data_IF_588047540013
#
_entry.id   IF_588047540013
#
_cell.length_a   1.000
_cell.length_b   1.000
_cell.length_c   1.000
_cell.angle_alpha   90.00
_cell.angle_beta   90.00
_cell.angle_gamma   90.00
#
_symmetry.space_group_name_H-M   'P 1'
#
loop_
_entity.id
_entity.type
_entity.pdbx_description
1 polymer ?
#
# COMPACT_ATOMS: atom_id res chain seq x y z
N UNK A 1 -20.24 43.97 64.50
CA UNK A 1 -21.42 44.26 63.37
C UNK A 1 -20.87 42.36 62.16
N UNK A 2 -21.64 42.31 61.47
CA UNK A 2 -21.87 41.16 59.91
C UNK A 2 -21.94 40.30 60.24
N UNK A 3 -22.84 39.65 59.81
CA UNK A 3 -24.03 38.73 59.44
C UNK A 3 -23.45 38.14 58.17
N UNK A 4 -23.48 37.22 57.65
CA UNK A 4 -23.84 36.36 56.61
C UNK A 4 -22.92 36.74 55.24
N UNK A 5 -22.03 35.94 54.71
CA UNK A 5 -22.40 34.69 53.97
C UNK A 5 -23.01 35.13 52.89
N UNK A 6 -22.33 34.39 51.50
CA UNK A 6 -23.14 34.03 50.36
C UNK A 6 -21.92 33.19 49.31
N UNK A 7 -21.33 32.19 49.27
CA UNK A 7 -21.05 31.61 48.13
C UNK A 7 -21.39 31.97 47.02
N UNK A 8 -20.84 31.99 46.18
CA UNK A 8 -21.11 31.89 44.17
C UNK A 8 -20.27 31.25 43.77
N UNK A 9 -20.24 30.15 43.11
CA UNK A 9 -19.39 29.11 41.90
C UNK A 9 -20.00 29.47 40.39
N UNK A 10 -19.19 30.40 39.91
CA UNK A 10 -19.68 30.06 38.57
C UNK A 10 -18.03 29.66 37.75
N UNK A 11 -18.20 28.32 36.90
CA UNK A 11 -17.79 27.80 35.86
C UNK A 11 -16.96 28.39 34.83
N UNK A 12 -15.90 27.93 34.17
CA UNK A 12 -15.79 27.69 32.86
C UNK A 12 -15.35 28.73 32.14
N UNK A 13 -13.83 28.97 32.04
CA UNK A 13 -13.31 28.52 30.01
C UNK A 13 -12.26 29.46 30.40
N UNK A 14 -11.23 28.16 30.02
CA UNK A 14 -9.85 28.07 29.15
C UNK A 14 -9.01 29.18 28.49
N UNK A 15 -7.78 28.98 28.60
CA UNK A 15 -6.66 28.99 27.75
C UNK A 15 -5.67 29.75 28.43
N UNK A 16 -4.11 29.66 28.24
CA UNK A 16 -3.31 30.16 28.35
C UNK A 16 -1.92 29.72 28.75
N UNK A 17 -1.31 28.62 28.68
CA UNK A 17 -0.20 28.17 27.92
C UNK A 17 1.30 28.84 29.28
N UNK A 18 1.89 27.48 29.71
CA UNK A 18 3.62 27.89 29.57
C UNK A 18 4.13 26.71 29.07
N UNK A 19 5.18 26.94 28.25
CA UNK A 19 5.62 26.81 27.24
C UNK A 19 7.34 25.58 28.07
N UNK A 20 6.79 24.37 27.19
CA UNK A 20 8.20 23.18 27.27
C UNK A 20 8.11 22.65 25.81
N UNK A 21 9.41 22.58 25.56
CA UNK A 21 9.89 22.23 23.89
C UNK A 21 9.87 20.53 24.10
N UNK A 22 8.71 19.98 22.93
CA UNK A 22 8.79 19.04 22.24
C UNK A 22 7.42 18.51 21.17
N UNK A 23 7.63 19.45 20.25
CA UNK A 23 6.22 19.22 19.62
C UNK A 23 5.05 19.94 20.04
N UNK A 24 4.28 20.67 19.31
CA UNK A 24 2.45 20.73 19.42
C UNK A 24 1.78 19.76 19.39
N UNK A 25 2.30 18.51 19.42
CA UNK A 25 1.71 17.33 19.69
C UNK A 25 0.55 17.33 21.03
N UNK A 26 -0.62 17.12 21.03
CA UNK A 26 -1.50 17.37 21.90
C UNK A 26 -1.11 16.08 23.10
N UNK A 27 -0.89 17.69 24.37
CA UNK A 27 -0.65 16.48 25.44
C UNK A 27 -1.54 15.16 26.01
N UNK A 28 -1.27 14.23 26.42
CA UNK A 28 -1.99 13.23 26.55
C UNK A 28 -2.25 13.72 27.97
N UNK A 29 -3.84 13.21 27.70
CA UNK A 29 -4.56 12.77 29.34
C UNK A 29 -4.16 11.85 30.14
N UNK A 30 -4.48 11.97 31.31
CA UNK A 30 -3.99 10.97 32.39
C UNK A 30 -4.24 9.84 31.86
N UNK A 31 -5.81 9.77 31.37
CA UNK A 31 -6.73 9.02 31.19
C UNK A 31 -5.56 7.88 29.70
N UNK A 32 -5.41 8.51 28.64
CA UNK A 32 -5.11 8.20 27.80
C UNK A 32 -3.78 7.60 28.01
N UNK A 33 -3.16 8.05 28.79
CA UNK A 33 -1.66 7.27 29.28
C UNK A 33 -2.00 5.89 30.08
N UNK A 34 -2.50 6.14 31.08
CA UNK A 34 -3.22 4.81 31.64
C UNK A 34 -3.55 3.58 30.79
N UNK A 35 -4.55 4.00 29.63
CA UNK A 35 -4.93 3.21 28.92
C UNK A 35 -4.02 2.80 28.05
N UNK A 36 -2.83 3.63 27.70
CA UNK A 36 -1.52 3.38 26.64
C UNK A 36 -0.87 2.32 27.09
N UNK A 37 -0.63 2.31 28.77
CA UNK A 37 0.31 1.60 29.80
C UNK A 37 -0.51 0.09 30.00
N UNK A 38 -1.46 0.20 29.81
CA UNK A 38 -2.01 -1.17 30.19
C UNK A 38 -2.48 -1.91 28.96
N UNK A 39 -2.68 -1.02 27.45
CA UNK A 39 -2.23 -1.64 26.15
C UNK A 39 -0.73 -2.28 26.30
N UNK A 40 -0.02 -1.54 26.28
CA UNK A 40 1.68 -1.97 26.41
C UNK A 40 1.94 -3.21 27.50
N UNK A 41 1.47 -3.59 28.59
CA UNK A 41 1.32 -4.42 29.32
C UNK A 41 0.83 -6.00 28.68
N UNK A 42 -0.06 -5.18 28.32
CA UNK A 42 -1.15 -6.76 27.67
C UNK A 42 -0.25 -7.37 26.24
N UNK A 43 0.35 -6.44 25.63
CA UNK A 43 1.02 -6.69 24.23
C UNK A 43 2.05 -7.16 24.53
N UNK A 44 3.02 -6.97 25.83
CA UNK A 44 3.91 -7.92 26.13
C UNK A 44 5.03 -6.71 25.92
N UNK A 45 4.84 -5.50 25.62
CA UNK A 45 5.79 -4.77 25.02
C UNK A 45 6.51 -3.47 26.71
N UNK A 46 5.78 -4.08 27.41
CA UNK A 46 6.31 -3.41 28.84
C UNK A 46 5.76 -4.59 30.22
N UNK A 47 6.90 -4.97 31.10
CA UNK A 47 7.01 -5.89 32.25
C UNK A 47 7.34 -5.13 33.55
N UNK A 48 6.18 -5.15 34.31
CA UNK A 48 6.95 -4.93 35.55
C UNK A 48 7.67 -6.21 36.71
N UNK A 49 8.84 -6.03 36.73
CA UNK A 49 9.56 -7.13 38.03
C UNK A 49 10.79 -7.84 37.57
N UNK A 50 11.19 -8.98 38.06
CA UNK A 50 12.61 -9.56 38.14
C UNK A 50 12.28 -10.79 36.52
N UNK A 51 11.22 -10.72 36.02
CA UNK A 51 11.25 -11.55 34.70
C UNK A 51 12.89 -11.05 33.72
N UNK A 52 13.45 -12.07 33.24
CA UNK A 52 14.49 -11.83 32.26
C UNK A 52 14.69 -10.52 31.64
N UNK A 53 15.22 -9.72 31.41
CA UNK A 53 15.57 -8.66 30.61
C UNK A 53 16.62 -8.85 29.35
N UNK A 54 16.08 -8.41 27.88
CA UNK A 54 14.86 -8.13 27.78
C UNK A 54 13.72 -9.04 27.80
N UNK A 55 12.07 -8.35 28.42
CA UNK A 55 11.13 -9.04 28.24
C UNK A 55 10.82 -9.67 26.90
N UNK A 56 9.88 -10.91 26.62
CA UNK A 56 10.40 -11.80 26.00
C UNK A 56 9.18 -11.21 24.98
N UNK A 57 9.74 -11.15 23.59
CA UNK A 57 9.14 -10.57 22.61
C UNK A 57 8.08 -10.92 22.40
N UNK A 58 6.64 -10.33 21.92
CA UNK A 58 5.54 -11.17 21.61
C UNK A 58 5.52 -11.36 19.85
N UNK A 59 5.26 -12.80 20.17
CA UNK A 59 5.55 -13.67 19.02
C UNK A 59 4.26 -13.12 18.01
N UNK A 60 4.32 -12.12 17.03
CA UNK A 60 3.64 -12.03 16.16
C UNK A 60 3.22 -13.38 15.04
N UNK A 61 2.15 -13.59 14.74
CA UNK A 61 1.47 -14.29 13.72
C UNK A 61 2.21 -14.12 12.45
N UNK A 62 3.40 -14.85 11.91
CA UNK A 62 3.28 -15.35 11.02
C UNK A 62 2.79 -16.01 9.73
N UNK A 63 2.83 -15.97 8.69
CA UNK A 63 1.85 -16.57 7.58
C UNK A 63 2.36 -17.75 8.00
N UNK A 64 1.17 -18.57 7.77
CA UNK A 64 1.66 -20.18 7.61
C UNK A 64 2.53 -20.58 6.24
N UNK A 65 3.29 -21.80 6.19
CA UNK A 65 4.01 -22.23 4.77
C UNK A 65 2.67 -22.22 3.90
N UNK A 66 1.62 -23.10 4.08
CA UNK A 66 0.30 -23.29 3.46
C UNK A 66 0.22 -22.28 2.54
N UNK A 67 -0.16 -20.70 3.47
CA UNK A 67 -0.03 -19.28 2.67
C UNK A 67 0.53 -18.98 2.04
N UNK A 68 1.95 -18.93 2.16
CA UNK A 68 3.21 -18.31 1.57
C UNK A 68 3.34 -19.10 0.30
N UNK A 69 2.86 -20.81 0.05
CA UNK A 69 3.24 -21.23 -0.72
C UNK A 69 1.60 -20.54 -1.69
N UNK A 70 0.55 -20.47 -1.24
CA UNK A 70 -0.61 -20.20 -2.02
C UNK A 70 -0.28 -18.91 -2.77
N UNK A 71 0.34 -17.88 -1.85
CA UNK A 71 0.78 -16.63 -2.70
C UNK A 71 1.57 -16.50 -3.27
N UNK A 72 2.88 -17.09 -3.12
CA UNK A 72 3.86 -17.44 -4.30
C UNK A 72 3.23 -17.93 -6.07
N UNK A 73 2.32 -19.06 -5.36
CA UNK A 73 1.93 -19.48 -6.89
C UNK A 73 0.86 -18.95 -7.83
N UNK A 74 -0.29 -17.81 -6.92
CA UNK A 74 -0.59 -16.76 -7.30
C UNK A 74 0.18 -15.13 -7.85
N UNK A 75 1.17 -15.19 -7.43
CA UNK A 75 2.10 -14.24 -7.95
C UNK A 75 2.71 -14.88 -9.22
N UNK A 76 3.18 -16.28 -9.45
CA UNK A 76 3.42 -17.06 -10.19
C UNK A 76 3.14 -16.37 -11.56
N UNK A 77 1.33 -16.81 -11.01
CA UNK A 77 0.58 -16.83 -12.32
C UNK A 77 0.32 -15.64 -13.07
N UNK A 78 0.45 -15.13 -12.14
CA UNK A 78 -0.31 -13.15 -12.18
C UNK A 78 0.76 -13.09 -13.03
N UNK A 79 2.02 -13.50 -13.16
CA UNK A 79 3.45 -12.95 -13.53
C UNK A 79 3.63 -11.60 -12.81
N UNK A 80 3.35 -11.26 -11.94
CA UNK A 80 4.35 -10.74 -10.63
C UNK A 80 5.66 -10.89 -10.45
N UNK A 81 6.02 -11.82 -10.71
CA UNK A 81 7.51 -12.39 -10.45
C UNK A 81 7.74 -13.44 -11.73
N UNK A 82 9.35 -13.96 -12.03
CA UNK A 82 9.47 -15.05 -12.77
C UNK A 82 10.76 -15.39 -12.02
N UNK A 83 11.32 -16.51 -12.12
CA UNK A 83 12.43 -17.42 -11.20
C UNK A 83 13.44 -17.87 -12.70
N UNK A 84 14.62 -17.33 -12.72
CA UNK A 84 15.78 -16.98 -13.42
C UNK A 84 16.04 -15.92 -14.45
N UNK A 85 17.35 -16.09 -14.50
CA UNK A 85 18.15 -14.50 -15.07
C UNK A 85 17.50 -14.41 -16.86
N UNK A 86 17.07 -14.84 -17.02
CA UNK A 86 16.66 -14.90 -18.66
C UNK A 86 15.33 -14.12 -19.00
N UNK A 87 14.53 -14.24 -17.84
CA UNK A 87 13.39 -13.56 -17.85
C UNK A 87 12.77 -12.34 -17.29
N UNK A 88 13.73 -10.94 -17.56
CA UNK A 88 13.11 -10.10 -17.01
C UNK A 88 13.44 -9.21 -18.05
N UNK A 89 12.24 -8.17 -17.92
CA UNK A 89 11.25 -8.09 -17.34
C UNK A 89 10.55 -9.22 -17.22
N UNK A 90 9.42 -10.00 -16.49
CA UNK A 90 8.44 -10.91 -16.42
C UNK A 90 7.97 -10.70 -17.86
N UNK A 91 7.59 -11.70 -18.01
CA UNK A 91 6.66 -11.82 -19.75
C UNK A 91 5.37 -11.71 -19.42
N UNK A 92 4.78 -10.91 -19.36
CA UNK A 92 3.15 -10.84 -19.08
C UNK A 92 2.56 -11.56 -20.24
N UNK A 93 2.06 -12.53 -20.14
CA UNK A 93 1.24 -12.82 -20.76
C UNK A 93 0.19 -12.10 -21.76
N UNK A 94 0.70 -11.19 -23.21
CA UNK A 94 -0.36 -10.69 -23.59
C UNK A 94 -1.54 -11.37 -23.80
N UNK A 95 -2.09 -10.59 -23.36
CA UNK A 95 -3.62 -10.76 -23.17
C UNK A 95 -4.37 -10.26 -24.50
N UNK A 96 -3.56 -9.55 -25.36
CA UNK A 96 -4.59 -9.63 -26.97
C UNK A 96 -4.25 -10.82 -27.67
N UNK A 97 -5.50 -11.17 -28.13
CA UNK A 97 -5.41 -11.91 -29.05
C UNK A 97 -4.83 -11.63 -30.49
N UNK A 98 -3.18 -12.36 -30.42
CA UNK A 98 -2.57 -11.91 -31.79
C UNK A 98 -3.20 -12.30 -32.72
N UNK A 99 -3.25 -11.47 -33.64
CA UNK A 99 -3.71 -11.72 -34.97
C UNK A 99 -3.08 -13.11 -36.05
N UNK A 100 -3.80 -13.88 -35.78
CA UNK A 100 -3.20 -15.27 -36.81
C UNK A 100 -2.56 -14.64 -38.05
N UNK A 101 -1.19 -15.82 -38.48
CA UNK A 101 -1.05 -15.73 -39.75
C UNK A 101 -2.08 -15.69 -40.78
N UNK A 102 -2.98 -15.84 -40.90
CA UNK A 102 -4.40 -15.76 -41.62
C UNK A 102 -4.89 -14.53 -41.89
N UNK A 103 -5.22 -13.90 -40.74
CA UNK A 103 -5.64 -12.33 -40.08
C UNK A 103 -4.60 -11.93 -41.40
N UNK A 104 -3.74 -11.62 -40.94
CA UNK A 104 -2.38 -10.92 -41.44
C UNK A 104 -2.39 -10.92 -43.02
N UNK A 105 -2.15 -12.14 -43.74
CA UNK A 105 -2.33 -12.22 -44.79
C UNK A 105 -3.61 -11.73 -45.40
N UNK A 106 -4.84 -11.60 -44.89
CA UNK A 106 -6.23 -11.32 -45.36
C UNK A 106 -6.13 -9.57 -45.16
N UNK A 107 -5.62 -8.64 -44.62
CA UNK A 107 -5.51 -7.47 -43.93
C UNK A 107 -3.99 -6.95 -45.30
N UNK A 108 -3.23 -8.10 -45.67
CA UNK A 108 -2.36 -7.42 -46.58
C UNK A 108 -2.55 -7.53 -47.87
N UNK A 109 -3.36 -8.35 -48.04
CA UNK A 109 -4.26 -8.21 -49.25
C UNK A 109 -5.29 -7.82 -49.63
N UNK A 110 -5.91 -6.84 -48.35
CA UNK A 110 -6.90 -5.52 -48.39
C UNK A 110 -6.08 -4.82 -48.40
N UNK A 111 -5.07 -4.78 -48.17
CA UNK A 111 -4.24 -3.25 -48.12
C UNK A 111 -3.56 -3.66 -49.53
N UNK A 112 -3.08 -4.32 -49.95
CA UNK A 112 -2.82 -4.20 -51.88
C UNK A 112 -3.95 -4.04 -52.74
N UNK A 113 -5.06 -4.60 -52.22
CA UNK A 113 -6.41 -4.40 -53.06
C UNK A 113 -6.70 -2.73 -53.50
N UNK A 114 -6.77 -2.40 -51.56
CA UNK A 114 -6.74 -1.08 -51.49
C UNK A 114 -5.97 -0.06 -52.00
N UNK A 115 -4.75 -0.17 -52.73
CA UNK A 115 -3.83 0.52 -53.27
C UNK A 115 -3.03 1.56 -51.75
N UNK A 116 -3.27 0.92 -50.24
CA UNK A 116 -2.61 1.52 -49.52
C UNK A 116 -1.13 0.66 -49.31
N UNK A 117 -1.24 0.06 -49.92
CA UNK A 117 0.17 -0.83 -49.84
C UNK A 117 0.61 -1.21 -51.41
N UNK A 118 1.99 -0.60 -51.57
CA UNK A 118 2.80 -1.13 -53.00
C UNK A 118 3.59 -1.27 -52.80
N UNK A 119 4.70 -2.04 -53.52
CA UNK A 119 6.14 -2.57 -53.66
C UNK A 119 7.07 -2.05 -54.81
N UNK A 120 7.93 -1.49 -54.38
CA UNK A 120 9.19 -0.88 -55.41
C UNK A 120 9.53 0.85 -55.62
N UNK A 121 10.41 1.02 -56.40
CA UNK A 121 10.61 2.84 -56.23
C UNK A 121 9.10 3.89 -56.80
N UNK A 122 7.73 3.05 -57.35
CA UNK A 122 7.41 3.80 -57.78
C UNK A 122 6.33 4.77 -56.50
N UNK A 123 6.49 5.87 -56.73
CA UNK A 123 5.38 6.83 -55.56
C UNK A 123 5.29 6.21 -54.26
N UNK A 124 6.21 6.78 -53.26
CA UNK A 124 5.93 6.95 -51.73
C UNK A 124 5.94 8.25 -51.69
N UNK A 125 4.92 8.85 -50.64
CA UNK A 125 3.70 8.10 -50.43
C UNK A 125 2.37 7.90 -51.13
N UNK A 126 1.96 6.60 -51.19
CA UNK A 126 0.79 5.97 -52.08
C UNK A 126 -0.24 6.87 -52.12
N UNK A 127 -0.58 7.64 -53.71
CA UNK A 127 -1.52 8.47 -53.81
C UNK A 127 -2.83 7.43 -53.60
N UNK A 128 -3.84 7.81 -52.79
CA UNK A 128 -5.40 7.26 -52.62
C UNK A 128 -6.23 8.23 -53.97
N UNK A 129 -6.78 7.95 -54.93
CA UNK A 129 -7.51 8.41 -55.71
C UNK A 129 -8.95 8.06 -55.71
#
# INVERSE_FOLDING_TARGET
>A
MKTLATTLFLSLALAGVGAQAAGVEQAKSSAQVATELQQAKASGQYTFGELDYPPALPQTTSLSSQEVQSQLQQAKVSGEYTFGELQYPPVIAATGSAKTRAEVQAELAQAKASGQYTFGELEYPPITR
#
